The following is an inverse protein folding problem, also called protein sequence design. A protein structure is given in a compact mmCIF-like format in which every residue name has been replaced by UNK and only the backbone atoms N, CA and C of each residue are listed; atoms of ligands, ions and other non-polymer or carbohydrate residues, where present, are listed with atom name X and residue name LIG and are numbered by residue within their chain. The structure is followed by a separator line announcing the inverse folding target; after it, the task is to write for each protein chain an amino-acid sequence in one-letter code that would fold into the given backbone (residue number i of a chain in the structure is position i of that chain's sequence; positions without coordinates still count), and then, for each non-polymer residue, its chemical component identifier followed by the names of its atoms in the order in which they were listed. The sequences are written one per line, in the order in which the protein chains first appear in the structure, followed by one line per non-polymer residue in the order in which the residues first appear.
data_IF_637634565022
#
_entry.id   IF_637634565022
#
_cell.length_a   1.000
_cell.length_b   1.000
_cell.length_c   1.000
_cell.angle_alpha   90.00
_cell.angle_beta   90.00
_cell.angle_gamma   90.00
#
_symmetry.space_group_name_H-M   'P 1'
#
loop_
_entity.id
_entity.type
_entity.pdbx_description
1 polymer ?
#
# COMPACT_ATOMS: atom_id res chain seq x y z
N UNK A 1 -12.57 5.12 0.26
CA UNK A 1 -13.63 4.46 -0.97
C UNK A 1 -13.72 4.75 -2.67
N UNK A 2 -13.30 3.76 -3.46
CA UNK A 2 -13.18 3.94 -4.52
C UNK A 2 -15.05 3.45 -4.80
N UNK A 3 -16.11 4.03 -5.57
CA UNK A 3 -17.33 3.68 -5.68
C UNK A 3 -17.23 3.22 -6.66
N UNK A 4 -18.49 1.90 -7.13
CA UNK A 4 -17.89 1.19 -8.45
C UNK A 4 -18.54 2.27 -9.38
N UNK A 5 -17.97 2.97 -10.49
CA UNK A 5 -18.69 3.59 -11.63
C UNK A 5 -18.70 3.17 -12.44
N UNK A 6 -19.98 3.22 -13.07
CA UNK A 6 -21.07 2.44 -13.91
C UNK A 6 -20.53 3.47 -15.38
N UNK A 7 -19.59 3.23 -16.36
CA UNK A 7 -19.64 3.52 -17.86
C UNK A 7 -20.14 3.24 -18.52
N UNK A 8 -21.14 4.10 -19.55
CA UNK A 8 -21.93 3.53 -20.06
C UNK A 8 -21.19 3.24 -21.79
N UNK A 9 -20.59 2.38 -21.95
CA UNK A 9 -20.07 1.87 -23.15
C UNK A 9 -20.62 1.74 -24.40
N UNK A 10 -20.34 2.26 -25.41
CA UNK A 10 -21.26 2.45 -26.98
C UNK A 10 -20.67 1.01 -27.38
N UNK A 11 -21.77 0.50 -28.34
CA UNK A 11 -21.62 -0.44 -29.23
C UNK A 11 -20.31 -0.75 -30.16
N UNK A 12 -19.59 0.02 -30.58
CA UNK A 12 -18.06 0.12 -30.73
C UNK A 12 -17.14 0.17 -30.09
N UNK A 13 -17.27 0.60 -28.57
CA UNK A 13 -16.16 0.03 -28.08
C UNK A 13 -15.99 -0.99 -26.87
N UNK A 14 -17.72 -1.71 -27.18
CA UNK A 14 -17.82 -3.14 -26.54
C UNK A 14 -16.72 -4.04 -26.69
N UNK A 15 -16.38 -4.44 -28.48
CA UNK A 15 -14.94 -5.46 -28.58
C UNK A 15 -13.85 -5.12 -28.01
N UNK A 16 -13.82 -4.16 -27.22
CA UNK A 16 -12.06 -4.02 -26.54
C UNK A 16 -11.84 -4.16 -25.16
N UNK A 17 -13.52 -3.82 -24.40
CA UNK A 17 -13.99 -3.74 -23.07
C UNK A 17 -14.28 -5.38 -22.37
N UNK A 18 -13.78 -5.71 -21.52
CA UNK A 18 -13.39 -7.15 -20.74
C UNK A 18 -12.67 -7.97 -21.13
N UNK A 19 -12.06 -8.23 -19.55
CA UNK A 19 -10.73 -9.23 -19.35
C UNK A 19 -11.14 -10.97 -20.11
N UNK A 20 -12.71 -10.66 -20.52
CA UNK A 20 -12.44 -11.81 -21.51
C UNK A 20 -12.04 -12.06 -23.39
N UNK A 21 -11.73 -10.62 -23.77
CA UNK A 21 -11.39 -10.09 -24.92
C UNK A 21 -9.72 -10.17 -25.39
N UNK A 22 -9.47 -10.37 -25.92
CA UNK A 22 -8.54 -10.98 -27.03
C UNK A 22 -7.17 -9.79 -26.49
N UNK A 23 -6.63 -9.93 -25.72
CA UNK A 23 -5.27 -9.18 -25.48
C UNK A 23 -4.67 -8.50 -26.56
N UNK A 24 -4.89 -8.83 -27.86
CA UNK A 24 -4.27 -8.20 -29.50
C UNK A 24 -5.29 -7.45 -29.38
N UNK A 25 -6.47 -7.43 -28.92
CA UNK A 25 -7.09 -6.35 -29.60
C UNK A 25 -7.57 -5.26 -28.61
N UNK A 26 -7.18 -5.75 -27.11
CA UNK A 26 -6.83 -4.58 -26.05
C UNK A 26 -5.89 -3.82 -25.83
N UNK A 27 -5.02 -4.39 -26.51
CA UNK A 27 -3.31 -3.27 -27.20
C UNK A 27 -3.42 -3.03 -27.93
N UNK A 28 -3.92 -3.00 -29.03
CA UNK A 28 -4.62 -2.10 -30.14
C UNK A 28 -5.84 -0.94 -30.13
N UNK A 29 -6.05 -1.58 -29.40
CA UNK A 29 -7.21 -0.15 -28.67
C UNK A 29 -6.32 0.84 -27.78
N UNK A 30 -5.49 0.14 -26.99
CA UNK A 30 -4.88 0.81 -25.68
C UNK A 30 -3.86 1.96 -26.75
N UNK A 31 -3.05 1.54 -27.93
CA UNK A 31 -2.26 1.86 -28.55
C UNK A 31 -2.35 3.24 -29.42
N UNK A 32 -4.18 3.35 -29.63
CA UNK A 32 -4.87 4.28 -30.15
C UNK A 32 -5.35 4.19 -31.95
N UNK A 33 -4.93 3.32 -31.90
CA UNK A 33 -5.08 2.58 -33.33
C UNK A 33 -6.85 2.40 -34.17
N UNK A 34 -7.46 2.60 -33.11
CA UNK A 34 -8.95 2.15 -32.83
C UNK A 34 -9.87 3.40 -33.22
N UNK A 35 -10.39 3.16 -33.97
CA UNK A 35 -11.49 4.42 -34.92
C UNK A 35 -12.92 4.35 -34.06
N UNK A 36 -12.98 5.71 -33.32
CA UNK A 36 -14.33 5.86 -32.43
C UNK A 36 -14.72 7.07 -31.96
N UNK A 37 -15.89 7.55 -32.13
CA UNK A 37 -15.98 8.89 -32.01
C UNK A 37 -15.20 9.89 -30.55
N UNK A 38 -14.61 10.84 -30.56
CA UNK A 38 -13.74 11.11 -29.76
C UNK A 38 -14.11 10.98 -27.94
N UNK A 39 -15.31 10.69 -27.61
CA UNK A 39 -15.90 10.78 -26.11
C UNK A 39 -15.76 9.30 -25.94
N UNK A 40 -15.71 8.73 -26.78
CA UNK A 40 -15.77 6.95 -26.58
C UNK A 40 -14.42 6.61 -26.92
N UNK A 41 -13.46 7.12 -27.03
CA UNK A 41 -12.58 7.07 -27.56
C UNK A 41 -11.71 7.32 -26.32
N UNK A 42 -12.09 8.28 -25.66
CA UNK A 42 -11.13 8.82 -24.32
C UNK A 42 -11.57 7.87 -23.59
N UNK A 43 -13.09 7.50 -23.34
CA UNK A 43 -13.74 6.87 -22.47
C UNK A 43 -13.13 5.24 -22.60
N UNK A 44 -13.10 4.72 -23.61
CA UNK A 44 -11.85 3.37 -23.73
C UNK A 44 -10.87 3.20 -23.72
N UNK A 45 -9.81 4.68 -23.75
CA UNK A 45 -8.78 4.68 -23.01
C UNK A 45 -8.59 4.71 -21.79
N UNK A 46 -9.53 5.45 -21.08
CA UNK A 46 -9.20 5.47 -19.50
C UNK A 46 -9.65 4.25 -18.98
N UNK A 47 -10.79 3.74 -19.64
CA UNK A 47 -11.12 2.12 -19.01
C UNK A 47 -9.90 1.24 -19.39
N UNK A 48 -9.14 1.53 -20.02
CA UNK A 48 -7.81 0.44 -20.62
C UNK A 48 -6.57 0.80 -19.47
N UNK A 49 -6.71 2.22 -19.29
CA UNK A 49 -5.85 2.56 -18.17
C UNK A 49 -6.08 1.73 -16.79
N UNK A 50 -7.13 0.83 -16.24
CA UNK A 50 -7.17 -0.15 -15.47
C UNK A 50 -7.59 -1.53 -15.64
N UNK A 51 -7.05 -1.78 -16.76
CA UNK A 51 -7.06 -3.09 -17.54
C UNK A 51 -5.61 -3.86 -16.25
N UNK A 52 -6.23 -5.28 -16.30
CA UNK A 52 -5.14 -6.30 -15.62
C UNK A 52 -3.94 -6.79 -16.09
N UNK A 53 -4.01 -6.20 -17.34
CA UNK A 53 -3.01 -6.55 -18.38
C UNK A 53 -1.72 -5.46 -18.30
N UNK A 54 -0.84 -4.90 -17.87
CA UNK A 54 -0.12 -4.26 -17.43
C UNK A 54 0.49 -3.61 -18.57
N UNK A 55 0.98 -4.55 -19.71
CA UNK A 55 0.97 -3.82 -21.33
C UNK A 55 0.33 -2.90 -21.95
N UNK A 56 -1.07 -3.58 -21.88
CA UNK A 56 -2.27 -2.60 -21.79
C UNK A 56 -1.96 -1.36 -21.54
N UNK A 57 -2.36 -1.40 -19.70
CA UNK A 57 -2.45 -0.82 -19.15
C UNK A 57 -1.71 0.61 -19.46
N UNK A 58 -0.15 0.32 -19.53
CA UNK A 58 1.10 1.21 -19.97
C UNK A 58 0.75 1.74 -21.16
N UNK A 59 0.32 1.15 -22.20
CA UNK A 59 -0.05 1.53 -23.46
C UNK A 59 -0.82 2.54 -23.54
N UNK A 60 -2.08 2.23 -22.55
CA UNK A 60 -3.53 3.03 -22.65
C UNK A 60 -2.77 4.93 -21.67
N UNK A 61 -2.04 4.41 -20.66
CA UNK A 61 -1.67 5.46 -20.09
C UNK A 61 -0.54 7.04 -21.05
N UNK A 62 -0.20 5.64 -21.76
CA UNK A 62 0.89 6.87 -22.54
C UNK A 62 -0.20 7.15 -23.45
N UNK A 63 -1.07 6.70 -24.07
CA UNK A 63 -1.90 7.36 -25.03
C UNK A 63 -2.80 8.34 -24.82
N UNK A 64 -3.16 8.24 -23.43
CA UNK A 64 -3.86 9.14 -22.66
C UNK A 64 -3.20 10.50 -22.24
N UNK A 65 -2.16 10.43 -22.11
CA UNK A 65 -1.02 11.38 -21.46
C UNK A 65 -0.56 12.39 -23.36
N UNK A 66 -0.45 11.38 -24.44
CA UNK A 66 -0.24 12.14 -25.85
C UNK A 66 -1.64 12.60 -26.21
N UNK A 67 -2.45 12.66 -25.62
CA UNK A 67 -3.60 13.02 -26.66
C UNK A 67 -3.86 14.56 -27.33
N UNK A 68 -3.70 14.72 -28.43
CA UNK A 68 -3.45 16.10 -29.03
C UNK A 68 -4.80 17.23 -28.02
N UNK A 69 -4.26 18.23 -27.96
CA UNK A 69 -5.64 19.96 -27.79
C UNK A 69 -6.63 19.79 -28.89
N UNK A 70 -6.79 19.44 -30.30
CA UNK A 70 -7.64 19.61 -30.77
C UNK A 70 -8.56 18.01 -30.59
N UNK A 71 -8.28 17.43 -30.19
CA UNK A 71 -9.11 15.94 -29.64
C UNK A 71 -10.25 16.24 -28.25
N UNK A 72 -9.23 17.18 -27.32
CA UNK A 72 -9.54 17.26 -25.95
C UNK A 72 -10.75 18.56 -25.99
N UNK A 73 -10.62 19.36 -26.96
CA UNK A 73 -11.58 20.44 -27.54
C UNK A 73 -12.91 19.68 -27.45
N UNK A 74 -12.97 19.07 -28.48
CA UNK A 74 -14.13 18.34 -29.01
C UNK A 74 -14.78 16.97 -27.98
N UNK A 75 -14.07 16.61 -27.35
CA UNK A 75 -14.69 16.03 -26.09
C UNK A 75 -15.01 16.50 -24.90
N UNK A 76 -14.48 17.84 -24.53
CA UNK A 76 -15.01 18.83 -23.73
C UNK A 76 -16.17 19.24 -23.78
N UNK A 77 -16.47 19.59 -25.41
CA UNK A 77 -17.83 19.96 -25.63
C UNK A 77 -18.57 19.62 -25.62
N UNK A 78 -18.89 17.98 -24.93
CA UNK A 78 -19.65 17.07 -24.57
C UNK A 78 -20.39 17.25 -23.50
N UNK A 79 -21.02 17.78 -22.84
CA UNK A 79 -21.59 17.44 -21.58
C UNK A 79 -22.09 16.95 -20.66
N UNK A 80 -21.94 15.36 -21.43
CA UNK A 80 -22.33 14.68 -20.53
C UNK A 80 -21.43 13.36 -20.08
N UNK A 81 -20.09 14.22 -20.20
CA UNK A 81 -18.46 13.92 -20.26
C UNK A 81 -18.93 13.26 -18.71
N UNK A 82 -18.32 12.14 -17.89
CA UNK A 82 -18.48 11.92 -17.04
C UNK A 82 -16.95 12.25 -15.96
N UNK A 83 -17.92 12.48 -14.87
CA UNK A 83 -16.58 13.84 -13.80
C UNK A 83 -15.44 13.41 -13.45
N UNK A 84 -15.32 11.56 -13.45
CA UNK A 84 -14.21 11.02 -13.34
C UNK A 84 -13.40 11.46 -14.58
N UNK A 85 -13.32 10.93 -15.68
CA UNK A 85 -12.80 11.09 -17.30
C UNK A 85 -12.36 12.83 -17.02
N UNK A 86 -13.07 13.30 -16.94
CA UNK A 86 -13.05 15.15 -16.80
C UNK A 86 -12.00 15.12 -15.37
N UNK A 87 -11.73 14.81 -14.34
CA UNK A 87 -10.97 14.91 -13.40
C UNK A 87 -9.14 14.41 -13.72
N UNK A 88 -9.43 12.97 -14.55
CA UNK A 88 -8.42 12.57 -15.36
C UNK A 88 -7.64 13.30 -16.24
N UNK A 89 -8.75 13.94 -17.11
CA UNK A 89 -7.99 14.89 -17.75
C UNK A 89 -6.87 15.92 -17.33
N UNK A 90 -8.15 16.56 -16.60
CA UNK A 90 -7.77 17.84 -15.73
C UNK A 90 -6.08 17.84 -14.97
N UNK A 91 -6.00 16.40 -14.46
CA UNK A 91 -4.72 16.58 -13.99
C UNK A 91 -3.79 16.12 -14.72
N UNK A 92 -3.95 15.41 -16.25
CA UNK A 92 -2.66 15.39 -16.99
C UNK A 92 -2.43 16.60 -17.46
N UNK A 93 -3.80 17.23 -18.46
CA UNK A 93 -3.67 17.90 -19.52
C UNK A 93 -3.81 19.73 -18.75
N UNK A 94 -4.81 19.78 -17.33
CA UNK A 94 -4.92 21.37 -17.32
C UNK A 94 -3.90 22.64 -16.97
N UNK A 95 -2.34 22.02 -16.80
CA UNK A 95 -1.56 22.94 -17.02
C UNK A 95 -1.40 23.73 -18.66
N UNK A 96 -2.29 23.30 -19.13
CA UNK A 96 -1.86 23.39 -20.59
C UNK A 96 -2.64 25.23 -21.10
N UNK A 97 -2.66 26.18 -20.65
CA UNK A 97 -3.14 27.27 -20.83
C UNK A 97 -4.55 27.46 -21.99
N UNK A 98 -4.36 26.56 -23.06
CA UNK A 98 -5.24 26.82 -23.92
C UNK A 98 -6.32 25.82 -23.66
N UNK A 99 -6.52 24.80 -22.80
CA UNK A 99 -7.34 24.02 -22.39
C UNK A 99 -7.80 24.19 -20.93
N UNK A 100 -6.85 24.46 -19.58
CA UNK A 100 -7.47 25.50 -18.54
C UNK A 100 -8.83 25.81 -18.43
N UNK A 101 -8.78 26.91 -19.89
CA UNK A 101 -10.63 28.05 -19.41
C UNK A 101 -11.10 26.95 -19.85
N UNK A 102 -11.23 25.80 -20.93
CA UNK A 102 -12.14 24.68 -21.13
C UNK A 102 -12.28 23.82 -20.49
N UNK A 103 -11.92 23.31 -19.43
CA UNK A 103 -11.78 22.59 -18.28
C UNK A 103 -12.51 23.51 -16.87
N UNK A 104 -12.36 24.61 -17.23
CA UNK A 104 -13.03 25.44 -15.93
C UNK A 104 -14.79 25.66 -16.29
N UNK A 105 -14.69 25.92 -17.34
CA UNK A 105 -16.53 26.20 -17.52
C UNK A 105 -17.10 24.70 -17.98
N UNK A 106 -16.49 23.69 -17.55
CA UNK A 106 -17.38 21.88 -18.13
C UNK A 106 -18.17 22.43 -16.81
N UNK A 107 -19.92 21.77 -17.28
CA UNK A 107 -20.95 21.64 -15.90
C UNK A 107 -20.65 20.06 -14.81
N UNK A 108 -19.26 19.31 -15.65
CA UNK A 108 -19.28 18.43 -14.57
C UNK A 108 -17.81 18.36 -13.87
N UNK A 109 -17.96 19.76 -13.61
CA UNK A 109 -15.92 20.06 -12.66
C UNK A 109 -16.29 19.34 -11.14
N UNK A 110 -15.43 18.56 -10.90
CA UNK A 110 -15.57 18.04 -9.75
C UNK A 110 -14.99 18.80 -8.67
N UNK A 111 -14.84 19.44 -7.57
CA UNK A 111 -13.83 20.31 -6.57
C UNK A 111 -12.89 19.65 -6.34
N UNK A 112 -12.39 19.05 -6.68
CA UNK A 112 -10.96 17.69 -6.81
C UNK A 112 -10.06 18.66 -7.80
N UNK A 113 -10.69 18.40 -9.34
CA UNK A 113 -10.06 19.31 -10.30
C UNK A 113 -10.22 20.73 -11.05
N UNK A 114 -11.17 21.52 -9.69
CA UNK A 114 -11.33 22.79 -9.54
C UNK A 114 -9.81 23.01 -9.02
N UNK A 115 -9.54 22.64 -7.80
CA UNK A 115 -8.53 23.16 -7.34
C UNK A 115 -7.04 22.16 -7.73
N UNK A 116 -7.35 21.82 -8.49
CA UNK A 116 -6.21 21.06 -9.34
C UNK A 116 -5.85 22.28 -10.87
N UNK A 117 -6.89 22.81 -11.23
CA UNK A 117 -7.02 24.31 -11.82
C UNK A 117 -6.68 25.25 -11.39
N UNK A 118 -6.65 25.36 -10.02
CA UNK A 118 -6.15 26.70 -8.66
C UNK A 118 -7.03 27.72 -8.87
N UNK A 119 -8.21 26.99 -9.48
CA UNK A 119 -9.86 28.47 -9.35
C UNK A 119 -10.61 28.19 -8.07
N UNK A 120 -9.71 28.14 -6.95
CA UNK A 120 -9.91 28.77 -5.66
C UNK A 120 -10.53 29.80 -5.57
N UNK A 121 -11.43 30.46 -5.88
CA UNK A 121 -12.25 31.56 -5.04
C UNK A 121 -12.27 31.21 -3.52
N UNK A 122 -11.81 32.07 -2.99
CA UNK A 122 -11.65 32.54 -1.70
C UNK A 122 -12.48 31.92 -0.42
N UNK A 123 -12.18 30.89 0.31
CA UNK A 123 -12.44 30.83 1.58
C UNK A 123 -11.23 31.49 2.43
N UNK A 124 -11.47 32.91 2.63
CA UNK A 124 -10.84 33.95 3.61
C UNK A 124 -10.96 33.39 4.88
N UNK A 125 -8.77 34.10 5.11
CA UNK A 125 -8.54 33.41 6.30
C UNK A 125 -9.36 33.51 7.47
N UNK A 126 -9.36 32.87 9.00
CA UNK A 126 -9.24 32.72 10.10
C UNK A 126 -8.00 33.00 10.48
N UNK A 127 -7.68 34.31 11.15
CA UNK A 127 -6.59 34.49 11.71
C UNK A 127 -7.09 34.57 13.28
N UNK A 128 -6.62 33.41 14.17
CA UNK A 128 -6.60 33.60 16.11
C UNK A 128 -5.40 35.23 16.27
N UNK A 129 -6.34 35.72 16.88
CA UNK A 129 -5.28 35.24 18.53
C UNK A 129 -6.14 35.44 19.44
N UNK A 130 -5.84 35.09 20.79
CA UNK A 130 -5.60 34.60 22.24
C UNK A 130 -6.45 36.33 22.92
N UNK A 131 -6.93 36.16 24.08
CA UNK A 131 -7.19 37.08 25.52
C UNK A 131 -8.80 36.89 26.14
N UNK A 132 -8.80 36.22 27.42
CA UNK A 132 -9.09 36.58 28.59
C UNK A 132 -9.19 35.72 29.17
N UNK A 133 -9.11 35.83 30.81
CA UNK A 133 -8.71 35.25 31.72
C UNK A 133 -9.97 35.56 32.75
N UNK A 134 -10.32 35.26 33.98
CA UNK A 134 -10.32 33.59 34.66
C UNK A 134 -11.83 34.17 35.74
N UNK A 135 -12.37 33.19 36.29
CA UNK A 135 -12.48 32.96 37.43
C UNK A 135 -13.31 31.76 38.11
N UNK A 136 -12.66 30.65 39.22
CA UNK A 136 -13.36 29.84 39.85
C UNK A 136 -14.27 30.16 40.96
N UNK A 137 -14.81 29.36 42.13
CA UNK A 137 -14.47 27.64 41.87
C UNK A 137 -15.63 27.21 42.21
N UNK A 138 -15.83 25.73 42.29
CA UNK A 138 -16.21 24.70 43.88
C UNK A 138 -16.15 23.26 43.18
N UNK A 139 -15.10 22.86 44.75
CA UNK A 139 -15.20 21.08 44.86
C UNK A 139 -16.41 20.28 44.75
N UNK A 140 -16.61 19.60 45.11
CA UNK A 140 -17.28 17.97 45.86
C UNK A 140 -16.86 16.55 45.31
N UNK A 141 -16.39 15.78 45.20
CA UNK A 141 -16.29 14.73 46.48
C UNK A 141 -16.89 13.70 45.92
N UNK A 142 -16.48 12.63 45.64
CA UNK A 142 -16.36 11.17 45.72
C UNK A 142 -17.40 10.28 45.31
N UNK A 143 -17.00 8.69 44.69
CA UNK A 143 -18.16 8.22 43.98
C UNK A 143 -18.73 6.75 44.87
N UNK A 144 -18.73 5.62 44.38
CA UNK A 144 -19.03 5.08 42.57
C UNK A 144 -20.66 4.00 42.91
N UNK A 145 -20.74 3.24 42.44
CA UNK A 145 -20.96 1.89 41.71
C UNK A 145 -22.54 2.22 40.84
N UNK A 146 -23.32 0.92 39.76
CA UNK A 146 -22.68 -0.47 40.08
C UNK A 146 -23.59 -0.58 38.23
N UNK A 147 -22.41 -2.21 37.92
CA UNK A 147 -23.28 -2.91 37.05
C UNK A 147 -24.96 -3.23 36.71
N UNK A 148 -24.68 -3.34 35.73
CA UNK A 148 -26.56 -4.06 35.29
C UNK A 148 -25.77 -4.70 33.53
N UNK A 149 -26.50 -5.96 33.18
CA UNK A 149 -25.89 -6.80 32.49
C UNK A 149 -27.34 -7.22 31.52
N UNK A 150 -26.51 -8.09 30.25
CA UNK A 150 -27.43 -8.26 29.46
C UNK A 150 -28.33 -7.70 28.72
N UNK A 151 -28.69 -8.56 27.20
CA UNK A 151 -28.13 -9.32 26.45
C UNK A 151 -28.57 -8.56 25.09
N UNK A 152 -27.40 -9.32 24.25
CA UNK A 152 -27.93 -10.66 23.28
C UNK A 152 -28.88 -10.49 22.22
N UNK A 153 -28.28 -10.13 20.95
CA UNK A 153 -28.59 -10.89 19.57
C UNK A 153 -27.59 -10.88 18.54
N UNK A 154 -27.38 -12.00 18.37
CA UNK A 154 -26.59 -12.84 17.59
C UNK A 154 -27.15 -12.83 16.05
N UNK A 155 -26.16 -12.36 15.11
CA UNK A 155 -26.61 -12.34 13.75
C UNK A 155 -25.24 -13.02 12.63
N UNK A 156 -25.19 -14.17 13.06
CA UNK A 156 -23.56 -15.29 12.55
C UNK A 156 -23.71 -14.80 11.00
N UNK A 157 -23.13 -14.67 10.28
CA UNK A 157 -23.05 -14.67 8.77
C UNK A 157 -21.62 -14.75 8.42
N UNK A 158 -21.00 -16.29 8.30
CA UNK A 158 -20.06 -16.68 7.62
C UNK A 158 -18.22 -16.23 7.39
N UNK A 159 -17.76 -16.59 7.45
CA UNK A 159 -15.80 -16.98 7.42
C UNK A 159 -16.21 -17.43 5.59
N UNK A 160 -15.79 -16.67 4.82
CA UNK A 160 -15.35 -16.65 3.65
C UNK A 160 -13.78 -16.70 3.84
N UNK A 161 -12.80 -18.12 4.46
CA UNK A 161 -11.27 -18.25 4.34
C UNK A 161 -11.37 -18.25 3.25
N UNK A 162 -10.60 -17.13 3.15
CA UNK A 162 -9.50 -17.23 1.27
C UNK A 162 -8.48 -17.30 1.73
N UNK A 163 -7.97 -18.36 1.49
CA UNK A 163 -6.22 -18.52 1.78
C UNK A 163 -5.07 -17.66 0.76
N UNK A 164 -4.23 -17.22 1.27
CA UNK A 164 -3.71 -16.07 1.14
C UNK A 164 -2.75 -16.97 -0.43
N UNK A 165 -2.78 -16.90 -1.67
CA UNK A 165 -2.46 -17.42 -2.36
C UNK A 165 -1.17 -17.06 -2.76
N UNK A 166 0.17 -17.83 -2.52
CA UNK A 166 1.41 -17.22 -2.01
C UNK A 166 1.91 -17.16 -3.77
N UNK A 167 2.88 -16.18 -4.13
CA UNK A 167 3.20 -15.66 -5.33
C UNK A 167 2.58 -15.45 -6.36
N UNK A 168 1.57 -14.35 -5.30
CA UNK A 168 1.43 -13.67 -6.99
C UNK A 168 2.68 -12.26 -7.56
N UNK A 169 3.21 -12.16 -8.19
CA UNK A 169 4.16 -11.12 -8.67
C UNK A 169 3.27 -9.91 -8.83
N UNK A 170 3.91 -9.27 -7.33
CA UNK A 170 3.37 -7.65 -7.24
C UNK A 170 3.54 -7.00 -8.40
N UNK A 171 2.75 -6.22 -8.67
CA UNK A 171 3.02 -5.14 -9.32
C UNK A 171 3.14 -3.47 -9.21
N UNK A 172 4.56 -3.22 -9.10
CA UNK A 172 5.31 -2.14 -8.91
C UNK A 172 4.69 -1.37 -8.78
N UNK A 173 3.98 -0.88 -10.04
CA UNK A 173 3.15 0.31 -10.27
C UNK A 173 1.91 0.59 -9.31
N UNK A 174 1.01 -0.83 -8.92
CA UNK A 174 0.17 -0.47 -7.45
C UNK A 174 0.80 -0.31 -6.43
N UNK A 175 2.01 -1.17 -5.95
CA UNK A 175 2.68 -0.92 -4.74
C UNK A 175 3.24 0.72 -5.01
N UNK A 176 3.49 1.54 -5.90
CA UNK A 176 3.68 3.02 -5.70
C UNK A 176 2.46 3.85 -5.61
N UNK A 177 1.22 3.43 -5.94
CA UNK A 177 -0.11 3.93 -5.50
C UNK A 177 -0.36 4.01 -3.85
N UNK A 178 -0.32 3.17 -3.96
CA UNK A 178 -0.43 2.83 -1.92
C UNK A 178 0.94 3.40 -1.29
N UNK A 179 1.84 3.28 -1.75
CA UNK A 179 3.00 3.87 -0.82
C UNK A 179 2.84 5.73 -0.78
N UNK A 180 2.53 6.12 -2.02
CA UNK A 180 1.87 7.53 -2.32
C UNK A 180 0.91 7.91 -1.16
N UNK A 181 -0.09 6.93 -1.02
CA UNK A 181 -1.54 6.90 -0.01
C UNK A 181 -0.99 7.25 1.23
N UNK A 182 0.20 6.34 1.76
CA UNK A 182 0.57 6.25 3.28
C UNK A 182 1.61 7.46 3.38
N UNK A 183 2.06 8.19 2.37
CA UNK A 183 2.80 9.35 2.52
C UNK A 183 1.71 10.39 2.81
N UNK A 184 0.27 10.20 2.07
CA UNK A 184 -0.33 11.66 2.86
C UNK A 184 -1.06 11.33 3.90
N UNK A 185 -1.08 10.40 4.91
CA UNK A 185 -1.68 9.90 6.00
C UNK A 185 -1.17 9.27 7.30
N UNK A 186 -1.91 11.10 8.35
CA UNK A 186 -1.66 10.51 9.53
C UNK A 186 -1.20 9.27 10.64
N UNK A 187 -0.43 9.40 11.40
CA UNK A 187 0.40 8.41 12.23
C UNK A 187 -0.64 7.23 12.50
N UNK A 188 -1.71 8.02 13.43
CA UNK A 188 -2.86 7.32 14.02
C UNK A 188 -3.76 6.15 12.74
N UNK A 189 -4.00 6.90 11.38
CA UNK A 189 -4.40 6.02 10.50
C UNK A 189 -3.52 4.83 10.32
N UNK A 190 -2.09 5.42 9.94
CA UNK A 190 -1.08 4.42 9.63
C UNK A 190 -1.12 3.08 10.42
N UNK A 191 -1.18 3.68 11.84
CA UNK A 191 -1.34 1.82 12.51
C UNK A 191 -2.56 1.37 12.88
N UNK A 192 -3.93 2.33 12.27
CA UNK A 192 -5.01 1.19 11.99
C UNK A 192 -4.90 0.32 10.66
N UNK A 193 -4.37 1.14 9.82
CA UNK A 193 -4.39 0.41 8.86
C UNK A 193 -2.98 -0.63 8.69
N UNK A 194 -1.63 -0.63 9.49
CA UNK A 194 -0.80 -1.44 9.69
C UNK A 194 -1.41 -2.62 10.33
N UNK A 195 -2.38 -2.66 11.01
CA UNK A 195 -3.16 -4.09 11.86
C UNK A 195 -4.14 -4.47 11.23
N UNK A 196 -5.19 -3.81 10.18
CA UNK A 196 -6.19 -4.27 9.63
C UNK A 196 -6.16 -4.38 8.07
N UNK A 197 -5.06 -4.08 7.44
CA UNK A 197 -4.24 -3.70 5.74
C UNK A 197 -4.37 -5.13 5.33
N UNK A 198 -4.10 -5.21 4.36
CA UNK A 198 -3.90 -6.48 3.62
C UNK A 198 -2.20 -6.51 3.36
N UNK A 199 -1.39 -8.17 2.71
CA UNK A 199 0.17 -7.91 2.65
C UNK A 199 0.46 -6.53 2.12
N UNK A 200 0.23 -5.85 0.99
CA UNK A 200 0.77 -4.66 0.48
C UNK A 200 1.14 -3.74 2.14
N UNK A 201 -0.17 -3.26 2.32
CA UNK A 201 -0.06 -2.10 3.34
C UNK A 201 0.72 -2.43 4.51
N UNK A 202 0.85 -3.55 4.80
CA UNK A 202 1.96 -3.80 5.55
C UNK A 202 3.50 -4.27 5.21
N UNK A 203 3.27 -4.34 4.06
CA UNK A 203 4.65 -4.61 3.49
C UNK A 203 5.14 -2.88 3.06
N UNK A 204 4.45 -1.84 2.83
CA UNK A 204 4.72 -0.97 3.05
C UNK A 204 5.20 -0.30 4.26
N UNK A 205 3.98 -0.37 5.65
CA UNK A 205 3.76 0.24 6.35
C UNK A 205 5.22 -0.45 7.51
N UNK A 206 5.89 -1.38 7.62
CA UNK A 206 7.21 -1.90 7.86
C UNK A 206 8.10 -1.58 7.69
N UNK A 207 7.87 -0.86 5.91
CA UNK A 207 9.07 0.32 6.19
C UNK A 207 8.98 1.81 6.08
N UNK A 208 7.96 1.78 7.38
CA UNK A 208 7.88 3.61 7.35
C UNK A 208 8.69 4.11 8.45
N UNK A 209 8.84 5.09 8.16
CA UNK A 209 10.19 5.98 9.40
C UNK A 209 9.45 6.05 10.91
N UNK A 210 8.42 5.78 11.19
CA UNK A 210 7.54 5.97 12.25
C UNK A 210 7.45 4.45 13.20
N UNK A 211 8.51 4.22 14.09
CA UNK A 211 8.35 2.65 14.61
C UNK A 211 7.80 2.29 15.06
N UNK A 212 6.41 3.21 15.44
CA UNK A 212 5.09 3.04 16.35
C UNK A 212 4.73 1.60 14.99
N UNK A 213 4.44 2.97 13.69
CA UNK A 213 3.66 2.07 12.45
C UNK A 213 4.15 0.76 11.90
N UNK A 214 5.88 0.52 12.17
CA UNK A 214 6.21 -0.71 11.42
C UNK A 214 6.34 -1.41 12.77
N UNK A 215 6.14 -1.27 13.97
CA UNK A 215 5.98 -2.22 15.21
C UNK A 215 4.31 -2.43 15.36
N UNK A 216 3.26 -2.06 14.77
CA UNK A 216 2.25 -2.45 14.63
C UNK A 216 1.94 -2.99 13.33
N UNK A 217 2.91 -2.95 12.19
CA UNK A 217 2.44 -3.68 10.94
C UNK A 217 2.83 -5.15 11.13
N UNK A 218 4.37 -5.51 12.15
CA UNK A 218 4.28 -7.10 12.88
C UNK A 218 3.48 -7.51 13.41
N UNK A 219 2.78 -7.06 14.31
CA UNK A 219 1.87 -7.43 15.52
C UNK A 219 0.41 -7.56 14.43
N UNK A 220 0.30 -7.46 13.59
CA UNK A 220 -1.14 -7.69 12.47
C UNK A 220 -1.76 -9.50 12.46
N UNK A 221 -2.66 -9.63 12.63
CA UNK A 221 -2.45 -10.76 12.80
C UNK A 221 -2.49 -12.20 12.01
N UNK A 222 -2.95 -11.28 10.43
CA UNK A 222 -2.73 -11.95 8.92
C UNK A 222 -1.20 -12.13 8.86
N UNK A 223 -0.33 -11.72 9.55
CA UNK A 223 1.13 -12.06 8.92
C UNK A 223 1.43 -13.02 9.12
N UNK A 224 1.98 -13.47 7.80
CA UNK A 224 2.55 -15.34 7.35
C UNK A 224 3.85 -15.05 7.50
N UNK A 225 4.28 -16.67 7.73
CA UNK A 225 5.87 -16.94 8.30
C UNK A 225 6.30 -16.45 6.85
N UNK A 226 6.13 -16.60 5.25
CA UNK A 226 6.84 -16.08 4.52
C UNK A 226 7.33 -14.45 4.24
N UNK A 227 5.91 -13.47 4.85
CA UNK A 227 6.55 -12.61 4.89
C UNK A 227 7.69 -11.96 6.24
N UNK A 228 7.51 -12.82 7.27
CA UNK A 228 8.26 -12.64 8.32
C UNK A 228 9.84 -13.15 7.89
N UNK A 229 10.03 -14.15 6.68
CA UNK A 229 11.22 -14.63 6.64
C UNK A 229 11.82 -13.57 5.54
N UNK A 230 10.97 -12.70 4.64
CA UNK A 230 11.46 -11.60 3.95
C UNK A 230 11.79 -10.39 4.78
N UNK A 231 11.41 -9.96 5.85
CA UNK A 231 11.44 -9.05 6.52
C UNK A 231 12.99 -9.27 7.13
N UNK A 232 13.33 -10.65 7.87
CA UNK A 232 14.03 -11.22 8.70
C UNK A 232 15.31 -11.02 7.82
N UNK A 233 15.31 -11.57 6.44
CA UNK A 233 16.44 -11.56 5.42
C UNK A 233 16.60 -9.71 5.17
N UNK A 234 15.62 -9.27 5.11
CA UNK A 234 16.18 -7.32 5.27
C UNK A 234 16.57 -6.67 6.52
N UNK A 235 17.81 -5.86 6.27
CA UNK A 235 17.89 -5.01 6.95
C UNK A 235 17.30 -3.93 6.80
N UNK A 236 15.97 -4.15 7.71
CA UNK A 236 15.19 -2.89 8.49
C UNK A 236 15.29 -2.45 9.70
N UNK A 237 15.80 -1.17 9.62
CA UNK A 237 16.06 -0.20 10.79
C UNK A 237 15.55 0.03 11.92
N UNK A 238 14.44 -1.15 12.01
CA UNK A 238 13.89 -1.07 13.47
C UNK A 238 13.77 -2.15 14.18
N UNK A 239 14.93 -2.72 15.24
CA UNK A 239 14.79 -3.15 16.27
C UNK A 239 14.29 -3.58 17.26
N UNK A 240 12.88 -3.17 17.49
CA UNK A 240 11.53 -3.79 17.59
C UNK A 240 11.33 -4.87 16.87
N UNK A 241 11.16 -4.68 15.50
CA UNK A 241 10.24 -5.70 14.47
C UNK A 241 11.31 -6.99 15.16
N UNK A 242 12.70 -6.71 14.59
CA UNK A 242 13.29 -7.94 15.42
C UNK A 242 13.20 -8.47 16.64
N UNK A 243 12.75 -7.88 17.77
CA UNK A 243 12.67 -8.14 18.92
C UNK A 243 11.55 -9.15 19.26
N UNK A 244 10.02 -8.23 18.59
CA UNK A 244 8.82 -8.80 18.36
C UNK A 244 8.84 -10.18 17.72
N UNK A 245 9.77 -10.74 16.45
CA UNK A 245 10.19 -11.72 15.58
C UNK A 245 10.94 -13.36 16.89
N UNK A 246 11.13 -12.26 17.32
CA UNK A 246 12.44 -13.05 18.18
C UNK A 246 12.01 -13.81 19.46
N UNK A 247 10.67 -13.15 19.79
CA UNK A 247 9.67 -13.60 20.97
C UNK A 247 8.71 -14.26 20.57
N UNK A 248 8.17 -14.77 19.18
CA UNK A 248 7.38 -15.42 18.58
C UNK A 248 7.95 -16.98 18.42
N UNK A 249 7.44 -17.70 19.70
CA UNK A 249 7.57 -19.21 19.33
C UNK A 249 7.07 -19.71 17.79
N UNK A 250 5.95 -19.61 16.95
CA UNK A 250 5.86 -20.12 15.70
C UNK A 250 6.61 -19.84 15.00
N UNK A 251 7.20 -18.54 14.39
CA UNK A 251 8.18 -18.20 13.90
C UNK A 251 9.50 -18.88 13.87
N UNK A 252 9.95 -19.01 15.25
CA UNK A 252 11.01 -19.80 15.80
C UNK A 252 10.75 -20.92 15.54
N UNK A 253 9.88 -22.01 15.16
CA UNK A 253 10.12 -23.33 14.88
C UNK A 253 11.00 -23.38 13.35
N UNK A 254 10.20 -22.06 12.77
CA UNK A 254 10.60 -22.46 10.98
C UNK A 254 12.33 -22.33 10.96
N UNK A 255 13.17 -23.11 10.75
CA UNK A 255 14.59 -23.05 10.35
C UNK A 255 15.32 -21.73 9.89
N UNK A 256 14.56 -21.92 8.64
CA UNK A 256 14.55 -20.79 7.83
C UNK A 256 14.81 -19.09 8.38
N UNK A 257 13.20 -18.65 8.83
CA UNK A 257 13.88 -17.52 10.18
C UNK A 257 14.57 -17.40 10.88
N UNK A 258 15.11 -18.66 11.35
CA UNK A 258 16.23 -18.91 12.50
C UNK A 258 17.38 -18.26 12.06
N UNK A 259 17.54 -19.22 10.84
CA UNK A 259 19.04 -18.84 10.05
C UNK A 259 18.78 -17.20 9.78
N UNK A 260 17.90 -16.83 8.87
CA UNK A 260 17.97 -15.54 8.81
C UNK A 260 18.14 -14.20 10.00
N UNK A 261 17.77 -14.65 10.91
CA UNK A 261 17.55 -13.65 12.42
C UNK A 261 19.03 -14.08 12.40
N UNK A 262 19.90 -15.21 12.59
CA UNK A 262 21.25 -15.03 13.01
C UNK A 262 22.20 -14.82 12.03
N UNK A 263 21.57 -14.67 10.88
CA UNK A 263 22.51 -13.92 9.85
C UNK A 263 22.28 -12.49 9.87
N UNK A 264 21.84 -11.86 10.41
CA UNK A 264 21.33 -10.58 10.43
C UNK A 264 21.93 -9.86 11.62
N UNK A 265 22.72 -8.79 11.16
CA UNK A 265 23.56 -7.60 11.88
C UNK A 265 22.52 -7.26 13.06
N UNK A 266 20.93 -7.20 13.21
CA UNK A 266 20.25 -5.89 14.05
C UNK A 266 19.99 -7.03 14.98
N UNK A 267 19.69 -8.89 15.24
CA UNK A 267 19.16 -9.32 15.54
C UNK A 267 19.79 -9.07 17.00
N UNK A 268 19.24 -9.24 18.50
CA UNK A 268 19.63 -8.82 19.62
C UNK A 268 20.49 -9.80 19.96
N UNK A 269 21.36 -9.96 20.25
CA UNK A 269 22.79 -10.91 20.57
C UNK A 269 21.92 -12.25 21.43
N UNK A 270 21.65 -12.01 22.70
CA UNK A 270 20.73 -13.07 23.12
C UNK A 270 20.51 -13.76 22.56
N UNK A 271 19.48 -13.48 21.74
CA UNK A 271 18.44 -14.60 21.17
C UNK A 271 19.44 -15.46 20.06
N UNK A 272 19.71 -14.47 19.47
CA UNK A 272 20.86 -14.70 17.92
C UNK A 272 21.75 -15.96 18.81
N UNK A 273 22.48 -16.43 19.92
CA UNK A 273 23.34 -17.10 20.55
C UNK A 273 22.55 -18.37 20.86
N UNK A 274 21.58 -17.92 21.24
CA UNK A 274 20.54 -19.28 21.13
C UNK A 274 20.13 -20.16 20.10
N UNK A 275 19.64 -19.28 19.18
CA UNK A 275 19.41 -20.13 17.78
C UNK A 275 20.54 -20.66 17.54
N UNK A 276 21.73 -20.37 17.10
CA UNK A 276 22.69 -21.13 16.91
C UNK A 276 23.44 -22.06 17.55
N UNK A 277 22.74 -22.48 18.47
CA UNK A 277 23.02 -23.88 19.05
C UNK A 277 22.12 -24.92 18.60
N UNK A 278 20.72 -24.81 18.09
CA UNK A 278 19.84 -25.27 17.21
C UNK A 278 20.37 -25.40 16.02
N UNK A 279 21.18 -24.85 15.17
CA UNK A 279 21.28 -24.95 13.32
C UNK A 279 22.08 -26.30 13.44
N UNK A 280 21.85 -26.39 11.95
CA UNK A 280 22.80 -27.82 11.59
C UNK A 280 24.21 -27.89 11.11
N UNK A 281 25.05 -28.24 11.05
CA UNK A 281 26.50 -28.36 10.99
C UNK A 281 26.40 -27.15 9.59
N UNK A 282 25.86 -27.95 8.25
CA UNK A 282 25.95 -26.83 7.50
C UNK A 282 25.96 -25.15 7.47
N UNK A 283 25.19 -24.96 8.25
CA UNK A 283 24.64 -23.61 8.52
C UNK A 283 25.65 -23.17 9.63
N UNK A 284 25.83 -23.69 10.58
CA UNK A 284 27.29 -23.42 11.25
C UNK A 284 28.39 -22.89 10.56
N UNK A 285 28.64 -23.38 9.23
CA UNK A 285 30.23 -23.53 8.78
C UNK A 285 29.84 -22.11 7.61
N UNK A 286 28.60 -22.21 7.32
CA UNK A 286 28.28 -20.84 6.43
C UNK A 286 28.87 -19.74 7.56
N UNK A 287 28.31 -19.97 8.79
CA UNK A 287 28.20 -18.64 10.02
C UNK A 287 29.41 -18.35 10.32
N UNK A 288 30.43 -19.20 10.13
CA UNK A 288 31.15 -19.03 10.62
C UNK A 288 32.83 -18.23 10.10
N UNK A 289 31.99 -18.47 8.40
CA UNK A 289 33.06 -17.36 7.37
C UNK A 289 32.38 -16.60 6.98
N UNK A 290 31.22 -16.25 7.36
CA UNK A 290 30.27 -15.18 6.99
C UNK A 290 30.86 -13.80 7.89
N UNK A 291 31.19 -12.27 6.98
CA UNK A 291 31.58 -11.56 8.03
C UNK A 291 30.49 -10.41 8.25
N UNK A 292 29.49 -10.78 7.59
CA UNK A 292 28.28 -9.79 7.56
C UNK A 292 27.53 -10.20 9.56
N UNK A 293 27.83 -10.98 9.53
CA UNK A 293 26.83 -10.98 11.66
C UNK A 293 28.26 -11.22 12.43
N UNK A 294 27.82 -10.72 13.80
CA UNK A 294 28.56 -10.05 14.46
C UNK A 294 29.92 -11.23 15.07
N UNK A 295 30.75 -10.84 15.69
CA UNK A 295 31.49 -11.60 15.98
C UNK A 295 31.79 -12.56 16.92
N UNK A 296 31.20 -12.43 17.58
CA UNK A 296 30.39 -13.23 19.09
C UNK A 296 29.59 -14.54 18.02
N UNK A 297 28.93 -14.21 17.26
CA UNK A 297 27.93 -15.23 16.81
C UNK A 297 29.39 -16.59 15.87
N UNK A 298 29.93 -15.36 14.97
CA UNK A 298 30.56 -16.06 13.85
C UNK A 298 31.62 -16.93 15.13
N UNK A 299 32.80 -16.54 16.18
CA UNK A 299 33.25 -17.29 17.05
C UNK A 299 33.22 -18.04 17.89
N UNK A 300 31.51 -17.74 18.32
CA UNK A 300 30.47 -19.37 18.65
C UNK A 300 30.64 -20.42 17.85
N UNK A 301 30.07 -20.13 16.76
CA UNK A 301 29.86 -20.92 15.74
C UNK A 301 31.11 -22.00 15.52
N UNK A 302 32.08 -21.07 15.07
CA UNK A 302 33.58 -21.45 15.27
C UNK A 302 33.78 -22.62 16.33
N UNK A 303 33.51 -22.43 17.43
CA UNK A 303 33.61 -23.57 19.03
C UNK A 303 33.16 -24.89 18.41
N UNK A 304 31.69 -24.33 18.57
CA UNK A 304 30.41 -25.52 18.18
C UNK A 304 31.28 -26.64 17.21
N UNK A 305 31.65 -25.99 16.13
CA UNK A 305 31.49 -27.02 14.91
C UNK A 305 33.02 -27.45 15.12
N UNK A 306 34.23 -27.20 16.05
CA UNK A 306 35.41 -27.96 16.59
C UNK A 306 34.81 -29.06 17.34
N UNK A 307 33.92 -28.57 18.59
CA UNK A 307 33.36 -29.47 19.52
C UNK A 307 32.55 -30.57 18.71
N UNK A 308 31.82 -30.68 18.04
CA UNK A 308 31.32 -31.21 17.09
C UNK A 308 31.96 -32.36 16.12
N UNK A 309 33.40 -31.89 15.59
CA UNK A 309 34.12 -32.66 14.76
C UNK A 309 35.32 -33.60 15.75
N UNK A 310 35.37 -32.90 16.35
CA UNK A 310 35.96 -33.91 18.01
C UNK A 310 34.94 -35.21 18.64
N UNK A 311 33.77 -34.87 18.59
CA UNK A 311 32.63 -35.85 18.88
C UNK A 311 32.31 -36.80 18.11
N UNK A 312 32.74 -36.35 17.11
CA UNK A 312 32.74 -37.66 16.11
C UNK A 312 33.97 -38.54 15.57
#
# INVERSE_FOLDING_TARGET
MSGKVTFRISAAAAPYVGADKPRQQRLEAASGKVTLPPADFVLLIYYLCHDQDPEVKRSAVTTLRALGAGLLKQVLADPELHPRILDALVQLHGKNPDLAPLFAKHPSLSSTAAAALGLQEGASAAPAPSGAPPVSPQEEIVPPRQIRSEDDDVADEEEGAVQPDEDEPIDEEEYQSKYQMAQGMGVSDKIKIAMTGDKEWRSIMIKDNNKLVSSAAIKNPRMTESEVLSIAKSVVGNDEIMRVICTNKEWIKNSQIRKALVMNSKTPLPHALRFVATLPEKELAQLAKSKNVNTAISSQARRMLMSKKDSR
#
